data_IF_299978969894
#
_entry.id   IF_299978969894
#
_cell.length_a   1.000
_cell.length_b   1.000
_cell.length_c   1.000
_cell.angle_alpha   90.00
_cell.angle_beta   90.00
_cell.angle_gamma   90.00
#
_symmetry.space_group_name_H-M   'P 1'
#
loop_
_entity.id
_entity.type
_entity.pdbx_description
1 polymer ?
#
# COMPACT_ATOMS: atom_id res chain seq x y z
N UNK A 1 6.05 -15.58 -23.82
CA UNK A 1 5.01 -14.97 -23.28
C UNK A 1 5.78 -13.84 -22.51
N UNK A 2 6.49 -12.89 -22.71
CA UNK A 2 7.04 -11.92 -22.03
C UNK A 2 5.92 -10.90 -21.72
N UNK A 3 5.77 -10.51 -20.28
CA UNK A 3 4.62 -10.10 -19.71
C UNK A 3 5.58 -8.97 -19.02
N UNK A 4 5.46 -7.59 -20.09
CA UNK A 4 5.85 -6.27 -19.52
C UNK A 4 5.59 -5.78 -18.39
N UNK A 5 6.90 -6.17 -17.97
CA UNK A 5 7.19 -5.60 -16.57
C UNK A 5 6.42 -3.21 -16.18
N UNK A 6 5.08 -3.73 -16.11
CA UNK A 6 4.71 -1.64 -16.15
C UNK A 6 5.77 -1.89 -15.37
N UNK A 7 6.58 -0.78 -15.15
CA UNK A 7 7.45 -0.22 -13.90
C UNK A 7 7.09 1.03 -12.75
N UNK A 8 5.71 0.68 -12.97
CA UNK A 8 4.96 2.22 -12.31
C UNK A 8 3.35 1.60 -12.05
N UNK A 9 3.45 2.30 -10.88
CA UNK A 9 2.10 2.10 -10.08
C UNK A 9 0.88 2.34 -10.82
N UNK A 10 -0.16 1.42 -11.21
CA UNK A 10 -1.69 1.67 -11.86
C UNK A 10 -2.63 3.23 -10.77
N UNK A 11 -3.34 3.51 -11.64
CA UNK A 11 -4.30 4.07 -10.83
C UNK A 11 -4.66 3.96 -9.65
N UNK A 12 -5.24 2.58 -9.30
CA UNK A 12 -5.57 1.90 -8.67
C UNK A 12 -4.62 1.52 -7.20
N UNK A 13 -3.36 1.38 -7.98
CA UNK A 13 -2.52 1.30 -6.87
C UNK A 13 -1.95 2.82 -6.06
N UNK A 14 -2.51 3.61 -6.70
CA UNK A 14 -2.43 5.12 -6.64
C UNK A 14 -3.23 5.69 -5.45
N UNK A 15 -4.46 5.30 -6.08
CA UNK A 15 -5.83 5.36 -4.93
C UNK A 15 -5.89 4.28 -3.47
N UNK A 16 -5.23 3.07 -3.64
CA UNK A 16 -4.77 2.56 -2.12
C UNK A 16 -4.06 3.12 -1.79
N UNK A 17 -2.76 3.56 -2.16
CA UNK A 17 -1.89 4.61 -1.14
C UNK A 17 -2.43 5.99 -0.57
N UNK A 18 -3.16 6.54 -1.53
CA UNK A 18 -4.23 7.47 -1.08
C UNK A 18 -5.18 7.17 0.68
N UNK A 19 -5.72 6.16 -0.69
CA UNK A 19 -7.01 5.90 1.10
C UNK A 19 -5.93 4.97 2.36
N UNK A 20 -4.67 4.49 2.46
CA UNK A 20 -4.14 3.59 3.13
C UNK A 20 -3.60 4.88 4.14
N UNK A 21 -3.06 6.32 3.15
CA UNK A 21 -2.64 7.18 3.94
C UNK A 21 -3.53 8.27 4.92
N UNK A 22 -4.95 7.99 4.36
CA UNK A 22 -5.56 8.94 5.04
C UNK A 22 -6.74 7.82 5.92
N UNK A 23 -6.59 6.73 6.24
CA UNK A 23 -6.74 5.84 7.26
C UNK A 23 -6.01 6.10 7.90
N UNK A 24 -4.41 5.78 8.32
CA UNK A 24 -3.76 5.52 8.73
C UNK A 24 -2.92 7.42 9.52
N UNK A 25 -3.39 8.42 9.03
CA UNK A 25 -3.58 9.44 9.33
C UNK A 25 -4.64 10.04 10.52
N UNK A 26 -6.16 9.44 9.64
CA UNK A 26 -7.24 9.30 10.81
C UNK A 26 -7.23 8.41 11.85
N UNK A 27 -6.73 7.68 12.29
CA UNK A 27 -6.27 6.90 13.31
C UNK A 27 -5.27 7.58 14.12
N UNK A 28 -3.93 8.14 13.50
CA UNK A 28 -3.13 8.93 14.27
C UNK A 28 -3.83 10.15 15.08
N UNK A 29 -4.51 10.77 14.38
CA UNK A 29 -5.47 11.93 14.94
C UNK A 29 -6.44 11.25 16.17
N UNK A 30 -7.40 10.38 15.95
CA UNK A 30 -8.41 10.29 16.98
C UNK A 30 -7.89 9.34 18.12
N UNK A 31 -6.42 8.68 18.14
CA UNK A 31 -5.86 8.36 18.55
C UNK A 31 -5.14 9.22 19.98
N UNK A 32 -4.01 10.60 19.00
CA UNK A 32 -3.75 11.49 19.85
C UNK A 32 -5.05 12.17 20.61
N UNK A 33 -6.08 12.75 20.13
CA UNK A 33 -7.68 12.87 20.93
C UNK A 33 -7.89 12.90 21.71
N UNK A 34 -7.52 10.81 21.53
CA UNK A 34 -8.19 10.34 23.06
C UNK A 34 -6.92 10.19 23.86
N UNK A 35 -5.75 10.33 24.26
CA UNK A 35 -5.06 10.74 24.91
C UNK A 35 -5.05 12.06 25.44
N UNK A 36 -5.64 13.28 24.85
CA UNK A 36 -6.09 14.14 25.31
C UNK A 36 -7.33 14.23 26.75
N UNK A 37 -8.50 13.61 25.57
CA UNK A 37 -10.06 13.67 26.24
C UNK A 37 -10.01 12.67 27.59
N UNK A 38 -9.32 11.44 27.13
CA UNK A 38 -9.39 10.07 28.39
C UNK A 38 -8.08 10.59 28.74
N UNK A 39 -7.14 11.61 29.68
CA UNK A 39 -6.15 11.64 30.19
C UNK A 39 -6.37 10.50 31.40
N UNK A 40 -7.76 9.99 32.05
CA UNK A 40 -7.89 9.42 32.77
C UNK A 40 -7.32 8.00 33.10
N UNK A 41 -6.66 7.18 31.86
CA UNK A 41 -5.94 6.70 31.31
C UNK A 41 -4.49 7.06 31.70
N UNK A 42 -3.44 6.17 32.53
CA UNK A 42 -1.98 6.65 32.43
C UNK A 42 -1.38 5.91 30.75
N UNK A 43 -1.02 7.07 30.00
CA UNK A 43 -0.52 6.04 28.73
C UNK A 43 1.08 5.08 29.27
N UNK A 44 1.30 5.52 30.24
CA UNK A 44 2.29 4.63 30.63
C UNK A 44 2.47 3.17 30.43
N UNK A 45 1.14 2.50 31.36
CA UNK A 45 0.62 1.22 31.77
C UNK A 45 -0.26 0.50 30.94
N UNK A 46 -0.90 0.99 30.90
CA UNK A 46 -2.58 0.91 29.99
C UNK A 46 -2.22 0.67 28.46
N UNK A 47 -3.06 -0.33 27.91
CA UNK A 47 -2.93 -0.71 26.62
C UNK A 47 -4.07 0.32 25.70
N UNK A 48 -3.68 0.15 24.24
CA UNK A 48 -4.19 1.66 23.67
C UNK A 48 -5.77 0.85 23.41
N UNK A 49 -5.72 -0.57 23.18
CA UNK A 49 -7.33 -0.75 23.36
C UNK A 49 -8.40 -0.51 24.59
N UNK A 50 -7.78 -0.45 25.77
CA UNK A 50 -8.53 0.40 26.69
C UNK A 50 -9.06 1.13 26.63
N UNK A 51 -8.81 2.34 25.52
CA UNK A 51 -9.60 3.63 25.15
C UNK A 51 -11.08 2.78 24.47
N UNK A 52 -11.29 2.09 24.01
CA UNK A 52 -12.32 1.11 23.81
C UNK A 52 -13.56 1.18 25.17
N UNK A 53 -13.15 1.14 25.95
CA UNK A 53 -13.64 1.41 27.68
C UNK A 53 -14.46 2.37 27.50
N UNK A 54 -15.60 2.75 27.80
CA UNK A 54 -16.32 3.87 28.80
C UNK A 54 -16.90 4.87 27.23
N UNK A 55 -17.64 5.32 27.47
CA UNK A 55 -18.25 6.35 27.08
C UNK A 55 -17.62 6.77 25.50
N UNK A 56 -16.83 6.97 25.24
CA UNK A 56 -15.91 7.18 24.16
C UNK A 56 -15.48 6.26 23.46
N UNK A 57 -15.22 5.07 23.62
CA UNK A 57 -14.96 4.28 23.32
C UNK A 57 -15.33 3.60 21.97
N UNK A 58 -16.90 4.00 21.54
CA UNK A 58 -17.04 4.12 19.73
C UNK A 58 -15.56 4.71 18.90
N UNK A 59 -15.01 5.93 19.55
CA UNK A 59 -13.89 6.40 18.63
C UNK A 59 -12.83 5.80 18.82
N UNK A 60 -12.55 4.58 19.62
CA UNK A 60 -11.30 3.76 19.39
C UNK A 60 -11.74 2.60 18.50
N UNK A 61 -13.07 2.11 18.51
CA UNK A 61 -13.16 1.24 17.58
C UNK A 61 -13.53 1.61 15.98
N UNK A 62 -13.59 3.20 16.04
CA UNK A 62 -13.35 3.95 14.97
C UNK A 62 -11.94 3.83 14.33
N UNK A 63 -11.21 4.20 15.38
CA UNK A 63 -9.39 4.04 15.27
C UNK A 63 -9.18 2.59 14.61
N UNK A 64 -9.16 1.76 15.16
CA UNK A 64 -9.00 0.41 14.48
C UNK A 64 -9.42 -0.26 13.04
N UNK A 65 -10.64 0.47 12.94
CA UNK A 65 -11.37 0.31 11.68
C UNK A 65 -10.53 1.34 10.97
N UNK A 66 -9.76 2.42 10.64
CA UNK A 66 -9.13 2.93 10.34
C UNK A 66 -7.81 2.69 9.54
N UNK A 67 -7.21 2.44 10.92
CA UNK A 67 -5.83 1.49 10.55
C UNK A 67 -5.90 -0.06 9.81
N UNK A 68 -6.34 -0.68 10.36
CA UNK A 68 -7.31 -1.68 9.61
C UNK A 68 -7.17 -1.33 7.67
N UNK A 69 -8.29 -0.18 7.73
CA UNK A 69 -8.16 0.46 6.40
C UNK A 69 -6.79 0.98 5.71
N UNK A 70 -6.60 1.76 6.88
CA UNK A 70 -4.93 2.29 6.40
C UNK A 70 -3.99 0.64 5.96
N UNK A 71 -4.24 -0.74 6.56
CA UNK A 71 -3.11 -1.47 6.35
C UNK A 71 -3.83 -2.39 5.51
N UNK A 72 -4.93 -2.18 4.68
CA UNK A 72 -5.39 -3.10 3.40
C UNK A 72 -5.37 -2.47 2.34
N UNK A 73 -5.05 -0.96 2.27
CA UNK A 73 -4.68 0.14 1.26
C UNK A 73 -3.43 -0.23 0.80
N UNK A 74 -2.29 -0.10 2.18
CA UNK A 74 -1.00 -0.36 1.36
C UNK A 74 -1.14 -1.95 0.62
N UNK A 75 -1.09 -3.22 1.12
CA UNK A 75 -1.43 -4.19 0.87
C UNK A 75 -1.63 -4.37 -0.51
N UNK A 76 -2.98 -2.98 -1.23
CA UNK A 76 -3.49 -3.33 -2.13
C UNK A 76 -2.37 -2.76 -3.13
N UNK A 77 -1.55 -1.44 -2.90
CA UNK A 77 -0.89 -0.79 -3.21
C UNK A 77 0.17 -1.39 -3.62
N UNK A 78 0.79 -2.19 -2.56
CA UNK A 78 2.23 -3.07 -3.23
C UNK A 78 2.16 -4.14 -4.05
N UNK A 79 0.68 -5.13 -4.21
CA UNK A 79 0.71 -5.95 -4.62
C UNK A 79 1.22 -6.10 -6.31
N UNK A 80 0.63 -5.02 -6.41
CA UNK A 80 1.08 -4.95 -8.33
C UNK A 80 2.21 -4.35 -8.07
N UNK A 81 4.05 -4.08 -7.58
CA UNK A 81 4.63 -3.47 -7.97
C UNK A 81 5.76 -4.73 -7.66
N UNK A 82 5.07 -5.90 -6.78
CA UNK A 82 6.27 -6.54 -6.35
C UNK A 82 5.85 -8.18 -6.67
N UNK A 83 6.17 -9.26 -7.88
CA UNK A 83 5.49 -9.77 -8.06
C UNK A 83 6.57 -11.13 -7.27
N UNK A 84 7.36 -10.98 -5.98
CA UNK A 84 8.00 -12.43 -5.43
C UNK A 84 6.89 -12.73 -4.83
N UNK A 85 7.42 -14.11 -4.32
CA UNK A 85 6.88 -14.99 -3.08
C UNK A 85 6.34 -14.30 -1.77
N UNK A 86 7.86 -13.51 -1.38
CA UNK A 86 7.54 -12.70 -0.14
C UNK A 86 6.89 -11.65 -0.16
N UNK A 87 6.71 -11.06 -1.29
CA UNK A 87 5.66 -9.68 -1.48
C UNK A 87 4.19 -10.47 -1.09
N UNK A 88 4.04 -11.61 -1.85
CA UNK A 88 3.13 -12.42 -1.53
C UNK A 88 2.72 -12.18 -0.36
N UNK A 89 3.50 -13.11 0.66
CA UNK A 89 3.41 -13.57 2.17
C UNK A 89 3.16 -12.93 2.70
N UNK A 90 4.33 -11.24 2.99
CA UNK A 90 3.96 -10.20 3.35
C UNK A 90 2.66 -9.61 2.92
N UNK A 91 2.02 -9.54 1.86
CA UNK A 91 0.87 -8.60 1.58
C UNK A 91 0.09 -9.54 2.35
N UNK A 92 -0.22 -10.67 2.48
CA UNK A 92 -1.25 -11.95 3.10
C UNK A 92 -0.85 -11.74 4.60
N UNK A 93 0.47 -11.67 5.17
CA UNK A 93 0.16 -11.47 6.43
C UNK A 93 -0.19 -9.77 6.85
N UNK A 94 -0.36 -8.81 6.19
CA UNK A 94 -0.67 -7.70 6.17
C UNK A 94 -2.84 -7.61 6.14
N UNK A 95 -3.08 -8.56 5.49
CA UNK A 95 -4.13 -8.69 5.19
C UNK A 95 -4.86 -9.45 6.32
N UNK A 96 -4.16 -10.02 6.84
CA UNK A 96 -4.45 -10.78 8.16
C UNK A 96 -4.61 -9.72 9.11
N UNK A 97 -3.35 -9.07 9.53
CA UNK A 97 -3.57 -8.01 10.18
C UNK A 97 -4.74 -6.96 10.21
N UNK A 98 -4.87 -6.61 9.09
CA UNK A 98 -6.29 -5.65 8.81
C UNK A 98 -7.36 -6.74 9.35
N UNK A 99 -7.29 -7.95 8.98
CA UNK A 99 -8.80 -8.44 9.48
C UNK A 99 -8.77 -8.09 11.07
N UNK A 100 -7.64 -8.74 11.45
CA UNK A 100 -7.36 -9.00 12.95
C UNK A 100 -7.71 -7.58 13.98
N UNK A 101 -7.39 -6.54 13.40
CA UNK A 101 -7.41 -5.02 13.51
C UNK A 101 -9.25 -4.90 13.58
N UNK A 102 -9.42 -5.08 12.39
CA UNK A 102 -11.19 -5.23 12.40
C UNK A 102 -12.14 -5.97 13.31
N UNK A 103 -11.63 -6.98 13.88
CA UNK A 103 -12.03 -7.55 14.41
C UNK A 103 -12.10 -7.30 16.08
N UNK A 104 -10.59 -6.49 16.29
CA UNK A 104 -10.33 -5.94 17.95
C UNK A 104 -11.55 -4.60 17.83
N UNK A 105 -11.77 -3.84 16.56
CA UNK A 105 -12.46 -2.69 16.64
C UNK A 105 -13.38 -3.21 16.54
N UNK A 106 -14.39 -4.13 16.30
CA UNK A 106 -15.45 -4.53 16.49
C UNK A 106 -16.12 -4.81 17.61
N UNK A 107 -15.17 -5.49 18.34
CA UNK A 107 -14.91 -6.28 19.79
C UNK A 107 -14.41 -5.59 20.24
N UNK A 108 -15.54 -4.76 21.50
CA UNK A 108 -14.26 -4.40 22.56
C UNK A 108 -13.42 -6.02 23.50
N UNK A 109 -12.26 -4.75 24.40
CA UNK A 109 -11.63 -6.13 25.30
C UNK A 109 -12.21 -6.55 26.12
N UNK A 110 -13.22 -6.21 26.91
CA UNK A 110 -13.71 -6.97 27.54
C UNK A 110 -15.26 -7.27 27.71
N UNK A 111 -15.65 -7.74 26.31
CA UNK A 111 -16.24 -9.30 25.81
C UNK A 111 -15.77 -10.78 26.68
N UNK A 112 -16.94 -11.20 26.95
CA UNK A 112 -16.47 -12.42 27.51
C UNK A 112 -16.14 -13.66 26.02
N UNK A 113 -16.21 -13.07 24.93
CA UNK A 113 -15.99 -13.41 23.80
C UNK A 113 -14.40 -14.09 23.42
N UNK A 114 -13.38 -13.11 23.81
CA UNK A 114 -12.06 -13.47 23.75
C UNK A 114 -11.32 -12.66 22.27
N UNK A 115 -12.60 -12.44 21.29
CA UNK A 115 -12.51 -11.84 19.61
C UNK A 115 -11.68 -11.10 19.85
N UNK A 116 -11.33 -9.76 20.84
CA UNK A 116 -10.77 -8.69 20.77
C UNK A 116 -8.92 -9.30 20.67
N UNK A 117 -8.97 -10.24 22.08
CA UNK A 117 -7.47 -10.30 22.24
C UNK A 117 -6.78 -11.41 21.00
N UNK A 118 -7.66 -12.17 20.45
CA UNK A 118 -7.51 -12.79 18.83
C UNK A 118 -6.80 -11.83 17.50
N UNK A 119 -7.98 -11.18 17.60
CA UNK A 119 -7.61 -9.61 16.89
C UNK A 119 -6.59 -9.17 16.69
N UNK A 120 -6.44 -8.57 18.22
CA UNK A 120 -5.18 -8.09 18.81
C UNK A 120 -3.70 -9.14 18.16
N UNK A 121 -3.76 -10.11 18.64
CA UNK A 121 -2.57 -10.99 18.46
C UNK A 121 -2.57 -11.19 16.71
N UNK A 122 -3.25 -10.88 15.97
CA UNK A 122 -3.58 -11.21 14.76
C UNK A 122 -2.57 -10.05 13.76
N UNK A 123 -1.83 -9.09 15.02
CA UNK A 123 -1.10 -8.32 14.37
C UNK A 123 0.51 -8.80 14.29
N UNK A 124 0.41 -8.73 12.63
CA UNK A 124 1.49 -9.59 11.80
C UNK A 124 2.26 -8.34 11.00
N UNK A 125 1.61 -7.24 11.18
CA UNK A 125 2.09 -5.90 10.38
C UNK A 125 3.94 -5.76 10.56
N UNK A 126 4.72 -6.17 11.95
CA UNK A 126 5.99 -5.94 11.76
C UNK A 126 6.62 -7.45 11.16
N UNK A 127 5.89 -8.02 10.77
CA UNK A 127 6.26 -9.38 9.86
C UNK A 127 6.41 -8.82 8.80
N UNK A 128 4.90 -8.48 8.06
CA UNK A 128 4.78 -7.83 6.75
C UNK A 128 5.34 -6.90 6.10
N UNK A 129 5.80 -5.97 6.99
CA UNK A 129 6.98 -4.57 6.67
C UNK A 129 8.34 -5.50 6.41
N UNK A 130 9.01 -6.43 7.30
CA UNK A 130 10.36 -6.96 6.59
C UNK A 130 10.32 -7.37 5.47
N UNK A 131 9.44 -8.37 5.49
CA UNK A 131 9.20 -9.32 3.69
C UNK A 131 9.06 -8.58 2.86
N UNK A 132 7.94 -7.57 2.89
CA UNK A 132 7.70 -6.17 1.83
C UNK A 132 8.73 -5.38 1.85
N UNK A 133 9.54 -5.07 2.37
CA UNK A 133 10.45 -3.73 2.28
C UNK A 133 11.54 -5.21 1.66
N UNK A 134 12.20 -6.45 2.05
CA UNK A 134 12.85 -7.33 1.50
C UNK A 134 12.61 -7.55 0.20
N UNK A 135 10.95 -8.07 -0.38
CA UNK A 135 10.93 -8.07 -1.85
C UNK A 135 11.08 -6.88 -2.40
N UNK A 136 10.98 -5.81 -2.26
CA UNK A 136 10.41 -4.57 -2.73
C UNK A 136 12.36 -3.82 -3.36
N UNK A 137 12.93 -4.22 -1.93
CA UNK A 137 14.71 -4.01 -2.33
C UNK A 137 15.37 -4.57 -3.22
N UNK A 138 14.66 -5.58 -3.36
CA UNK A 138 15.60 -6.76 -4.99
C UNK A 138 14.74 -5.86 -6.08
N UNK A 139 13.86 -5.30 -6.54
CA UNK A 139 13.33 -4.39 -7.47
C UNK A 139 14.64 -3.08 -8.21
N UNK A 140 14.97 -3.14 -9.02
CA UNK A 140 15.86 -2.09 -9.86
C UNK A 140 14.85 -1.02 -9.57
N UNK A 141 13.58 -0.75 -9.45
CA UNK A 141 12.82 0.54 -9.67
C UNK A 141 12.97 1.17 -8.32
N UNK A 142 13.16 0.51 -7.13
CA UNK A 142 13.64 0.56 -6.08
C UNK A 142 14.91 1.06 -5.11
N UNK A 143 15.63 0.75 -6.72
CA UNK A 143 17.08 1.14 -5.56
C UNK A 143 17.81 2.07 -4.93
N UNK A 144 16.83 3.51 -5.08
CA UNK A 144 16.78 4.76 -4.86
C UNK A 144 16.67 4.90 -3.39
N UNK A 145 15.52 4.21 -2.94
CA UNK A 145 15.16 4.22 -1.85
C UNK A 145 15.32 3.24 -0.87
N UNK A 146 15.90 2.30 -1.24
CA UNK A 146 16.12 0.88 -0.76
C UNK A 146 16.70 0.82 0.69
N UNK A 147 17.44 1.58 1.17
CA UNK A 147 17.33 2.04 2.79
C UNK A 147 16.98 2.66 3.47
N UNK A 148 16.45 3.19 2.71
CA UNK A 148 15.36 3.97 3.57
C UNK A 148 13.95 3.03 3.87
N UNK A 149 13.61 1.97 2.76
CA UNK A 149 12.59 0.94 2.63
C UNK A 149 13.13 0.22 4.42
N UNK A 150 13.93 -0.71 4.36
CA UNK A 150 14.36 -0.92 5.74
C UNK A 150 14.81 -0.54 6.77
N UNK A 151 15.31 0.75 6.57
CA UNK A 151 15.24 1.70 8.03
C UNK A 151 13.54 1.46 8.33
N UNK A 152 12.72 1.92 7.92
CA UNK A 152 11.45 2.31 8.23
C UNK A 152 10.89 1.03 8.67
N UNK A 153 11.23 -0.38 8.03
CA UNK A 153 10.14 -1.51 8.11
C UNK A 153 10.78 -2.35 9.59
N UNK A 154 11.99 -1.90 9.80
CA UNK A 154 12.66 -1.78 11.01
C UNK A 154 12.28 -1.65 12.56
N UNK A 155 11.90 -0.32 12.39
CA UNK A 155 11.19 -0.25 13.36
C UNK A 155 9.84 -0.07 14.26
N UNK A 156 8.34 -1.02 12.95
CA UNK A 156 7.26 -1.77 13.11
C UNK A 156 8.26 -3.24 14.34
N UNK A 157 9.57 -3.79 13.54
CA UNK A 157 10.31 -5.22 14.81
C UNK A 157 10.70 -4.19 15.90
N UNK A 158 11.19 -3.53 15.48
CA UNK A 158 11.97 -2.94 17.36
C UNK A 158 10.74 -2.51 18.20
N UNK A 159 9.81 -1.97 17.35
CA UNK A 159 8.59 -2.07 18.51
C UNK A 159 7.64 -3.43 19.33
N UNK A 160 8.00 -4.22 18.17
CA UNK A 160 7.10 -5.45 18.32
C UNK A 160 8.23 -6.46 19.43
N UNK A 161 9.44 -6.58 19.20
CA UNK A 161 10.53 -6.26 20.54
C UNK A 161 10.59 -6.34 21.51
N UNK A 162 10.61 -4.44 21.97
CA UNK A 162 10.47 -4.28 22.92
C UNK A 162 8.98 -4.33 23.46
N UNK A 163 7.97 -4.43 23.40
CA UNK A 163 6.96 -5.04 23.65
C UNK A 163 6.63 -6.42 24.18
N UNK A 164 7.50 -7.28 23.56
CA UNK A 164 7.46 -8.48 23.76
C UNK A 164 8.44 -8.87 24.67
N UNK A 165 9.79 -8.02 25.04
CA UNK A 165 10.70 -8.00 26.06
C UNK A 165 9.98 -7.61 27.57
N UNK A 166 9.39 -6.74 26.98
CA UNK A 166 8.74 -6.08 28.71
C UNK A 166 7.50 -6.67 29.14
N UNK A 167 6.76 -7.55 28.03
CA UNK A 167 5.52 -8.09 28.63
C UNK A 167 6.08 -9.60 29.39
N UNK A 168 7.46 -10.16 28.19
CA UNK A 168 8.13 -11.47 29.14
C UNK A 168 8.73 -11.04 30.13
N UNK A 169 9.29 -10.16 30.78
CA UNK A 169 10.37 -10.18 31.32
C UNK A 169 9.24 -9.16 32.87
N UNK A 170 8.90 -8.25 32.56
CA UNK A 170 8.08 -7.54 33.41
C UNK A 170 6.95 -7.90 34.25
N UNK A 171 5.64 -8.18 33.40
CA UNK A 171 4.72 -8.82 33.73
C UNK A 171 5.08 -9.92 34.68
N UNK A 172 5.69 -10.80 34.59
CA UNK A 172 6.06 -11.89 35.83
C UNK A 172 6.55 -11.52 37.11
N UNK A 173 7.04 -10.58 37.23
CA UNK A 173 7.76 -9.67 38.03
C UNK A 173 7.04 -8.95 38.18
N UNK A 174 5.62 -8.72 38.61
CA UNK A 174 4.42 -7.72 38.62
C UNK A 174 3.28 -8.74 39.03
N UNK A 175 3.29 -10.29 39.13
CA UNK A 175 2.36 -10.75 39.21
C UNK A 175 1.46 -11.40 38.06
N UNK A 176 1.57 -11.04 37.23
CA UNK A 176 1.13 -11.15 35.87
C UNK A 176 0.57 -10.20 35.64
N UNK A 177 0.19 -8.82 36.37
CA UNK A 177 -0.60 -7.95 35.94
C UNK A 177 -0.01 -6.84 35.42
N UNK A 178 -0.72 -6.02 34.59
CA UNK A 178 0.16 -4.31 33.69
C UNK A 178 -0.20 -3.70 34.90
N UNK A 179 0.61 -3.14 35.45
CA UNK A 179 0.64 -1.99 36.24
C UNK A 179 1.72 -0.58 36.75
N UNK A 180 1.78 0.13 37.31
CA UNK A 180 2.71 1.36 37.48
C UNK A 180 4.36 0.71 36.58
N UNK A 181 4.51 -0.61 37.16
CA UNK A 181 6.05 -0.79 36.82
C UNK A 181 6.00 -1.91 35.85
N UNK A 182 5.33 -1.56 34.97
CA UNK A 182 5.42 -2.53 33.92
C UNK A 182 4.77 -1.48 33.18
N UNK A 183 6.14 -0.96 32.48
CA UNK A 183 5.52 0.35 31.26
C UNK A 183 4.59 -0.25 29.79
N UNK A 184 4.10 -1.30 30.12
CA UNK A 184 3.83 -1.79 28.82
C UNK A 184 3.04 -0.77 27.72
N UNK A 185 2.46 0.26 27.79
CA UNK A 185 1.48 0.98 27.83
C UNK A 185 2.35 1.81 26.54
N UNK A 186 3.55 1.88 27.20
CA UNK A 186 5.00 2.90 25.88
C UNK A 186 5.42 2.20 25.53
N UNK A 187 5.66 0.49 25.41
CA UNK A 187 6.11 0.13 24.05
C UNK A 187 4.95 -0.23 23.54
N UNK A 188 3.53 -0.63 23.49
CA UNK A 188 2.34 -0.53 22.88
C UNK A 188 1.96 0.21 21.68
N UNK A 189 2.17 1.82 22.40
CA UNK A 189 2.14 2.95 21.63
C UNK A 189 3.53 3.36 20.46
N UNK A 190 4.68 2.94 21.05
CA UNK A 190 5.55 3.36 20.16
C UNK A 190 5.47 1.86 18.81
N UNK A 191 5.08 0.55 19.36
CA UNK A 191 5.01 -0.45 18.19
C UNK A 191 3.91 0.52 17.15
N UNK A 192 2.58 1.15 17.66
CA UNK A 192 1.78 1.41 16.91
C UNK A 192 2.04 2.31 15.86
N UNK A 193 2.66 3.69 16.82
CA UNK A 193 3.33 4.37 16.34
C UNK A 193 4.01 4.24 14.74
N UNK A 194 4.81 3.27 15.19
CA UNK A 194 6.27 2.65 14.44
C UNK A 194 5.60 2.04 13.14
N UNK A 195 4.16 1.69 12.97
CA UNK A 195 4.15 0.73 12.15
C UNK A 195 3.05 1.89 11.22
N UNK A 196 2.20 2.80 11.98
CA UNK A 196 1.76 4.28 11.43
C UNK A 196 2.80 4.76 10.31
N UNK A 197 3.93 4.78 10.90
CA UNK A 197 4.92 5.60 10.29
C UNK A 197 5.71 4.50 9.14
N UNK A 198 5.49 3.41 9.03
CA UNK A 198 5.45 2.28 7.98
C UNK A 198 4.68 1.80 7.15
N UNK A 199 3.67 1.98 7.57
CA UNK A 199 2.13 2.65 6.58
C UNK A 199 2.00 3.73 5.55
N UNK A 200 2.41 4.68 6.16
CA UNK A 200 2.51 6.27 5.58
C UNK A 200 3.94 6.30 4.78
N UNK A 201 5.05 5.86 5.18
CA UNK A 201 6.39 5.64 4.51
C UNK A 201 5.97 5.21 3.25
N UNK A 202 5.43 4.12 3.35
CA UNK A 202 5.56 2.73 2.20
C UNK A 202 4.03 3.48 1.59
N UNK A 203 3.10 4.06 1.71
CA UNK A 203 2.09 4.54 0.63
C UNK A 203 2.82 5.90 -0.10
N UNK A 204 3.57 6.40 0.72
CA UNK A 204 4.28 7.92 0.04
C UNK A 204 5.18 7.35 -0.93
N UNK A 205 6.27 6.23 -0.71
CA UNK A 205 6.62 6.25 -2.12
C UNK A 205 5.87 5.50 -3.41
N UNK A 206 4.60 4.88 -3.00
CA UNK A 206 3.86 4.33 -4.09
C UNK A 206 3.53 5.49 -4.67
N UNK A 207 2.75 6.29 -3.99
CA UNK A 207 2.56 7.41 -4.62
C UNK A 207 3.43 8.24 -5.80
N UNK A 208 5.00 8.88 -4.88
CA UNK A 208 6.41 9.62 -5.86
C UNK A 208 6.53 8.74 -6.98
N UNK A 209 6.20 7.38 -7.23
CA UNK A 209 6.25 6.66 -8.34
C UNK A 209 5.69 7.28 -9.53
N UNK A 210 5.95 7.90 -10.53
CA UNK A 210 5.23 8.10 -12.10
C UNK A 210 4.44 7.60 -12.61
N UNK A 211 3.03 7.94 -12.98
CA UNK A 211 2.04 7.19 -13.13
C UNK A 211 2.51 6.52 -14.76
N UNK A 212 2.21 5.28 -15.04
CA UNK A 212 2.77 4.44 -16.42
C UNK A 212 1.75 5.60 -17.41
N UNK A 213 0.47 6.49 -17.28
CA UNK A 213 0.30 6.69 -18.84
C UNK A 213 0.99 8.00 -18.87
N UNK A 214 2.02 8.66 -18.23
CA UNK A 214 2.53 9.78 -18.14
C UNK A 214 3.89 9.65 -19.51
N UNK A 215 4.65 8.39 -19.15
CA UNK A 215 5.55 7.90 -20.06
C UNK A 215 5.57 7.27 -21.45
N UNK A 216 4.09 6.78 -21.81
CA UNK A 216 3.68 6.44 -22.59
C UNK A 216 3.54 7.81 -24.08
N UNK A 217 3.43 8.67 -23.41
CA UNK A 217 3.47 10.02 -24.23
C UNK A 217 4.14 10.65 -24.64
N UNK A 218 5.73 10.61 -23.55
CA UNK A 218 6.84 11.57 -23.93
C UNK A 218 7.50 10.46 -24.48
N UNK A 219 7.11 9.01 -24.70
CA UNK A 219 7.92 8.23 -25.67
C UNK A 219 7.76 8.30 -26.98
N UNK A 220 6.54 8.34 -27.07
CA UNK A 220 5.65 8.88 -28.43
C UNK A 220 5.92 10.16 -29.45
N UNK A 221 6.32 10.97 -28.12
CA UNK A 221 6.72 12.53 -28.71
C UNK A 221 8.35 12.79 -28.74
N UNK A 222 9.49 11.68 -27.83
CA UNK A 222 10.25 12.00 -28.64
C UNK A 222 11.08 11.17 -29.93
N UNK A 223 10.24 10.41 -30.23
CA UNK A 223 10.73 9.40 -31.36
C UNK A 223 10.61 9.61 -33.08
N UNK A 224 11.00 10.77 -33.35
CA UNK A 224 10.15 11.51 -34.12
C UNK A 224 11.52 12.70 -34.91
N UNK A 225 12.58 12.50 -34.00
CA UNK A 225 13.95 13.48 -34.75
C UNK A 225 15.06 12.36 -34.31
N UNK A 226 16.04 12.43 -35.47
CA UNK A 226 17.06 11.63 -35.86
C UNK A 226 17.08 10.06 -35.66
N UNK A 227 17.13 9.75 -37.27
CA UNK A 227 18.54 9.25 -37.98
C UNK A 227 18.19 9.29 -39.44
N UNK A 228 19.10 10.65 -40.32
CA UNK A 228 18.85 10.64 -41.65
C UNK A 228 20.78 9.94 -41.26
N UNK A 229 21.07 9.33 -42.21
CA UNK A 229 22.37 8.91 -42.06
C UNK A 229 23.11 9.62 -42.87
N UNK A 230 24.61 10.70 -42.23
CA UNK A 230 25.50 11.17 -42.83
C UNK A 230 26.23 10.02 -44.29
N UNK A 231 25.99 11.05 -45.29
CA UNK A 231 26.59 10.01 -46.41
C UNK A 231 28.37 11.17 -46.58
N UNK A 232 28.71 10.11 -47.09
CA UNK A 232 30.66 10.38 -47.36
C UNK A 232 30.46 11.32 -48.27
N UNK A 233 31.16 12.62 -48.52
CA UNK A 233 32.38 12.55 -49.31
C UNK A 233 31.56 13.96 -50.69
N UNK A 234 31.46 15.55 -49.80
CA UNK A 234 32.27 16.63 -51.19
C UNK A 234 32.29 17.34 -50.29
N UNK A 235 33.89 17.58 -50.55
CA UNK A 235 34.15 19.32 -50.54
C UNK A 235 33.81 19.80 -51.75
N UNK A 236 33.43 21.08 -51.56
CA UNK A 236 34.09 22.40 -52.98
C UNK A 236 33.13 23.56 -52.37
N UNK A 237 33.71 24.71 -51.81
CA UNK A 237 33.58 26.16 -51.74
C UNK A 237 32.27 26.49 -51.96
N UNK A 238 32.23 27.63 -50.47
CA UNK A 238 31.69 29.18 -50.73
C UNK A 238 30.70 29.26 -50.99
N UNK A 239 30.20 30.84 -50.36
CA UNK A 239 28.95 31.94 -50.65
C UNK A 239 27.98 31.71 -49.60
N UNK A 240 28.08 32.17 -48.31
CA UNK A 240 27.43 33.32 -47.57
C UNK A 240 25.75 33.00 -47.29
N UNK A 241 25.80 33.46 -46.52
CA UNK A 241 24.98 34.49 -45.35
C UNK A 241 23.40 34.74 -45.90
N UNK A 242 22.47 34.61 -44.88
CA UNK A 242 21.35 35.16 -44.52
C UNK A 242 19.89 34.00 -44.63
N UNK A 243 19.12 33.50 -43.92
CA UNK A 243 18.06 34.13 -42.99
C UNK A 243 16.89 34.09 -43.05
N UNK A 244 16.13 33.40 -43.06
CA UNK A 244 14.26 33.76 -43.16
C UNK A 244 13.96 32.08 -42.39
N UNK A 245 13.43 31.64 -41.41
CA UNK A 245 12.08 32.21 -41.07
C UNK A 245 11.24 32.58 -41.79
N UNK A 246 10.18 31.32 -42.66
CA UNK A 246 9.06 31.08 -42.39
C UNK A 246 8.91 29.48 -42.44
N UNK A 247 7.72 29.40 -41.28
CA UNK A 247 6.14 29.06 -41.80
C UNK A 247 5.58 27.73 -41.65
N UNK A 248 5.48 27.11 -40.52
CA UNK A 248 4.64 26.26 -40.02
C UNK A 248 3.37 25.81 -40.99
N UNK A 249 2.80 26.19 -42.07
CA UNK A 249 1.23 26.38 -42.19
C UNK A 249 0.55 24.81 -42.31
N UNK A 250 -0.61 24.64 -41.00
CA UNK A 250 -0.88 23.71 -41.19
C UNK A 250 -2.08 23.57 -41.84
N UNK A 251 -1.42 22.50 -42.98
CA UNK A 251 -1.99 22.03 -44.10
C UNK A 251 -3.04 21.24 -44.33
N UNK A 252 -4.48 21.20 -44.22
CA UNK A 252 -5.76 20.42 -44.23
C UNK A 252 -5.28 19.05 -45.21
N UNK A 253 -5.88 18.06 -45.12
CA UNK A 253 -6.69 17.05 -45.71
C UNK A 253 -7.55 16.07 -44.88
N UNK A 254 -8.72 16.27 -44.78
CA UNK A 254 -10.05 15.84 -46.07
C UNK A 254 -9.51 14.23 -46.22
N UNK A 255 -10.89 13.78 -45.67
CA UNK A 255 -11.75 12.74 -46.08
C UNK A 255 -11.15 11.59 -47.09
N UNK A 256 -11.04 9.83 -46.56
CA UNK A 256 -12.16 9.09 -47.20
C UNK A 256 -13.13 8.18 -46.82
N UNK A 257 -14.26 8.39 -47.31
CA UNK A 257 -15.71 7.34 -47.12
C UNK A 257 -15.20 5.51 -47.47
N UNK A 258 -16.46 5.37 -47.02
CA UNK A 258 -17.00 4.07 -47.08
C UNK A 258 -15.80 2.70 -47.87
N UNK A 259 -16.31 1.64 -47.22
CA UNK A 259 -17.72 0.81 -47.50
C UNK A 259 -17.23 -0.80 -46.69
N UNK A 260 -18.33 -1.51 -47.01
CA UNK A 260 -19.27 -2.08 -46.08
C UNK A 260 -19.14 -3.52 -45.80
N UNK A 261 -19.71 -4.06 -44.58
CA UNK A 261 -21.04 -5.47 -44.42
C UNK A 261 -20.55 -6.88 -45.47
N UNK A 262 -20.10 -7.97 -44.65
CA UNK A 262 -20.23 -8.96 -45.27
C UNK A 262 -21.21 -10.60 -43.87
N UNK A 263 -22.21 -10.53 -44.38
CA UNK A 263 -22.88 -11.51 -43.94
C UNK A 263 -22.36 -13.03 -43.55
N UNK A 264 -22.83 -13.72 -42.59
CA UNK A 264 -22.40 -14.96 -42.40
C UNK A 264 -23.29 -16.17 -41.39
N UNK A 265 -23.99 -16.33 -41.60
CA UNK A 265 -25.30 -17.69 -41.00
C UNK A 265 -24.35 -18.64 -40.56
N UNK A 266 -24.70 -19.26 -39.23
CA UNK A 266 -25.86 -19.98 -38.78
C UNK A 266 -25.19 -21.60 -37.87
N UNK A 267 -25.77 -22.32 -37.29
CA UNK A 267 -26.39 -21.95 -35.86
C UNK A 267 -26.07 -23.04 -34.96
N UNK A 268 -27.50 -23.34 -33.80
CA UNK A 268 -28.04 -24.95 -32.97
C UNK A 268 -27.14 -25.31 -31.78
N UNK A 269 -28.10 -25.33 -31.04
CA UNK A 269 -28.17 -25.79 -29.76
C UNK A 269 -27.11 -26.13 -28.78
N UNK A 270 -27.18 -26.39 -27.45
CA UNK A 270 -28.19 -27.61 -26.64
C UNK A 270 -28.22 -26.76 -25.40
N UNK A 271 -29.62 -26.50 -24.37
CA UNK A 271 -29.99 -26.59 -23.48
C UNK A 271 -29.71 -28.03 -22.68
N UNK A 272 -29.71 -28.08 -21.30
CA UNK A 272 -29.44 -29.20 -20.95
C UNK A 272 -29.60 -29.12 -19.44
N UNK A 273 -30.46 -29.43 -18.74
CA UNK A 273 -30.51 -29.45 -17.06
C UNK A 273 -29.78 -30.34 -15.86
N UNK A 274 -28.81 -30.19 -14.89
CA UNK A 274 -29.03 -31.23 -14.19
C UNK A 274 -29.17 -31.10 -12.47
N UNK A 275 -30.30 -31.50 -12.37
CA UNK A 275 -30.77 -32.15 -11.34
C UNK A 275 -30.01 -33.50 -10.89
N UNK A 276 -30.28 -33.49 -9.20
CA UNK A 276 -30.19 -34.56 -8.25
C UNK A 276 -28.78 -35.26 -8.10
N UNK A 277 -28.54 -35.42 -6.16
CA UNK A 277 -28.05 -36.61 -5.53
C UNK A 277 -28.08 -36.30 -4.41
N UNK A 278 -29.22 -36.59 -3.80
CA UNK A 278 -29.21 -36.79 -2.22
C UNK A 278 -28.76 -38.43 -1.97
N UNK A 279 -28.17 -38.37 -0.92
CA UNK A 279 -27.94 -40.05 -0.31
C UNK A 279 -27.09 -39.71 0.68
N UNK A 280 -27.59 -40.47 1.40
CA UNK A 280 -27.22 -40.95 2.89
C UNK A 280 -26.03 -40.52 3.98
#
# INVERSE_FOLDING_TARGET
MSTFNTPFPTNSARNAALVSSTGTSMFLVILAALHVVRADLDPSCRFISEYELGPLGWLMHVAFICLAVGAAGVAFAVVSQARSIASYVGTALLLISAAGMTLAGVVAPDSNSGIHDIGAMLDLIPFAALLIAWSLSRNATWASTRVSLWRIALLPMLGLLAFMVSMAVLLPRNGGRPGPSVFVGWQNRFMIVAQCIWLLHTARQVLGSPPTAMIDCESHSSGSAWTAPLNRGQEVEDGRSRRNEEGCECESDRSRTDQPNRYGDRPVSRAGPRAGASGS
#
